data_IF_688272847163
#
_entry.id   IF_688272847163
#
_cell.length_a   1.000
_cell.length_b   1.000
_cell.length_c   1.000
_cell.angle_alpha   90.00
_cell.angle_beta   90.00
_cell.angle_gamma   90.00
#
_symmetry.space_group_name_H-M   'P 1'
#
loop_
_entity.id
_entity.type
_entity.pdbx_description
1 polymer ?
#
# COMPACT_ATOMS: atom_id res chain seq x y z
N UNK A 1 9.23 10.88 -23.09
CA UNK A 1 8.12 12.16 -22.83
C UNK A 1 7.15 12.54 -23.95
N UNK A 2 5.91 12.73 -23.67
CA UNK A 2 4.67 12.80 -24.46
C UNK A 2 4.64 12.11 -25.48
N UNK A 3 5.21 10.90 -25.75
CA UNK A 3 5.28 9.82 -26.44
C UNK A 3 3.01 9.20 -26.68
N UNK A 4 3.18 8.77 -28.11
CA UNK A 4 1.55 7.96 -28.14
C UNK A 4 2.47 6.79 -28.47
N UNK A 5 1.25 5.91 -28.52
CA UNK A 5 1.75 4.15 -28.74
C UNK A 5 3.04 3.52 -28.64
N UNK A 6 3.52 3.37 -27.52
CA UNK A 6 4.63 3.27 -27.38
C UNK A 6 4.63 1.65 -26.51
N UNK A 7 5.35 1.28 -27.32
CA UNK A 7 5.70 -0.36 -27.05
C UNK A 7 7.06 -0.95 -26.51
N UNK A 8 7.22 -1.00 -25.07
CA UNK A 8 8.46 -1.76 -25.10
C UNK A 8 8.65 -2.72 -24.32
N UNK A 9 8.96 -4.07 -25.03
CA UNK A 9 8.95 -5.49 -25.06
C UNK A 9 10.17 -6.35 -25.23
N UNK A 10 10.02 -7.61 -24.48
CA UNK A 10 11.42 -8.79 -24.55
C UNK A 10 12.45 -7.84 -24.04
N UNK A 11 12.62 -6.93 -23.32
CA UNK A 11 13.82 -6.64 -22.95
C UNK A 11 14.28 -6.94 -21.57
N UNK A 12 15.79 -7.28 -21.58
CA UNK A 12 16.40 -7.08 -20.38
C UNK A 12 16.99 -5.51 -19.89
N UNK A 13 16.96 -4.75 -18.83
CA UNK A 13 17.50 -4.13 -18.17
C UNK A 13 18.46 -3.97 -16.69
N UNK A 14 19.55 -3.70 -16.99
CA UNK A 14 20.55 -4.38 -15.63
C UNK A 14 21.30 -3.38 -15.73
N UNK A 15 20.71 -2.55 -14.34
CA UNK A 15 21.63 -1.45 -13.90
C UNK A 15 20.81 -0.15 -14.83
N UNK A 16 19.78 -0.03 -13.88
CA UNK A 16 18.99 1.39 -14.94
C UNK A 16 19.61 2.64 -14.09
N UNK A 17 19.55 3.86 -14.59
CA UNK A 17 19.65 5.21 -14.51
C UNK A 17 19.10 5.49 -13.15
N UNK A 18 18.92 6.59 -12.72
CA UNK A 18 17.74 7.06 -11.57
C UNK A 18 16.84 6.81 -12.08
N UNK A 19 16.11 6.00 -13.08
CA UNK A 19 14.87 5.34 -13.75
C UNK A 19 15.06 4.24 -14.54
N UNK A 20 14.62 3.13 -14.31
CA UNK A 20 15.28 1.77 -15.34
C UNK A 20 14.54 2.69 -16.90
N UNK A 21 12.74 2.85 -16.67
CA UNK A 21 12.05 3.22 -17.80
C UNK A 21 11.13 4.36 -16.51
N UNK A 22 11.30 5.71 -17.21
CA UNK A 22 10.71 6.92 -17.33
C UNK A 22 9.38 7.49 -18.19
N UNK A 23 8.56 6.59 -18.00
CA UNK A 23 7.20 7.21 -19.22
C UNK A 23 6.60 8.38 -18.41
N UNK A 24 6.93 9.69 -18.89
CA UNK A 24 6.54 10.77 -18.14
C UNK A 24 5.10 11.46 -19.84
N UNK A 25 4.01 11.20 -19.57
CA UNK A 25 3.41 12.16 -20.11
C UNK A 25 2.71 11.47 -21.68
N UNK A 26 2.92 9.91 -21.49
CA UNK A 26 2.64 8.79 -22.73
C UNK A 26 0.87 8.47 -22.36
N UNK A 27 0.44 8.75 -23.89
CA UNK A 27 -0.70 7.70 -23.96
C UNK A 27 -0.45 6.47 -24.45
N UNK A 28 -1.40 5.33 -24.76
CA UNK A 28 -1.37 4.02 -24.64
C UNK A 28 0.00 3.91 -24.76
N UNK A 29 0.90 3.36 -24.00
CA UNK A 29 1.77 2.60 -23.17
C UNK A 29 1.51 1.49 -22.84
N UNK A 30 2.52 0.25 -23.67
CA UNK A 30 2.44 -1.02 -23.12
C UNK A 30 4.04 -1.27 -22.56
N UNK A 31 4.08 -1.90 -21.44
CA UNK A 31 5.65 -2.38 -21.23
C UNK A 31 5.25 -3.86 -21.10
N UNK A 32 5.79 -5.06 -21.89
CA UNK A 32 5.31 -6.28 -21.58
C UNK A 32 6.45 -7.21 -21.54
N UNK A 33 6.76 -8.31 -20.91
CA UNK A 33 7.77 -8.94 -20.75
C UNK A 33 9.03 -8.42 -20.48
N UNK A 34 9.07 -7.61 -19.50
CA UNK A 34 10.47 -6.53 -19.13
C UNK A 34 11.37 -6.68 -17.84
N UNK A 35 12.31 -7.73 -18.02
CA UNK A 35 12.94 -8.24 -16.69
C UNK A 35 14.07 -6.78 -16.33
N UNK A 36 14.01 -6.59 -15.32
CA UNK A 36 15.14 -4.67 -14.95
C UNK A 36 15.42 -5.49 -13.49
N UNK A 37 16.81 -5.55 -13.56
CA UNK A 37 17.79 -5.83 -12.46
C UNK A 37 18.21 -4.15 -12.43
N UNK A 38 17.81 -3.08 -10.70
CA UNK A 38 18.38 -2.26 -11.05
C UNK A 38 18.42 -2.16 -9.45
N UNK A 39 19.38 -0.58 -8.99
CA UNK A 39 19.36 -0.40 -7.82
C UNK A 39 18.75 0.80 -7.28
N UNK A 40 17.81 1.71 -8.46
CA UNK A 40 17.21 3.00 -8.81
C UNK A 40 15.65 1.99 -8.90
N UNK A 41 14.77 3.26 -8.79
CA UNK A 41 13.14 2.91 -9.42
C UNK A 41 13.08 2.03 -10.65
N UNK A 42 12.34 0.85 -10.72
CA UNK A 42 12.44 -0.04 -11.50
C UNK A 42 11.43 1.15 -13.27
N UNK A 43 10.19 1.08 -13.07
CA UNK A 43 8.76 1.35 -14.32
C UNK A 43 8.05 2.69 -13.43
N UNK A 44 8.27 3.86 -14.28
CA UNK A 44 7.63 5.05 -13.85
C UNK A 44 6.43 5.18 -14.94
N UNK A 45 5.57 5.00 -14.11
CA UNK A 45 4.94 6.03 -15.55
C UNK A 45 3.70 7.47 -14.89
N UNK A 46 4.78 8.28 -14.76
CA UNK A 46 4.59 9.63 -14.58
C UNK A 46 3.34 10.39 -15.20
N UNK A 47 2.19 10.87 -15.21
CA UNK A 47 0.69 11.56 -15.66
C UNK A 47 0.44 10.64 -17.11
N UNK A 48 0.67 9.24 -17.31
CA UNK A 48 0.45 8.64 -18.38
C UNK A 48 -1.13 8.48 -18.42
N UNK A 49 -1.56 7.99 -19.70
CA UNK A 49 -2.87 7.53 -19.73
C UNK A 49 -3.11 6.60 -20.59
N UNK A 50 -4.58 5.62 -19.83
CA UNK A 50 -4.26 4.22 -20.69
C UNK A 50 -2.61 3.46 -20.97
N UNK A 51 -2.55 3.15 -19.84
CA UNK A 51 -0.65 2.35 -19.72
C UNK A 51 -0.97 1.25 -19.08
N UNK A 52 -0.69 0.22 -20.10
CA UNK A 52 0.05 -1.42 -19.26
C UNK A 52 1.02 -1.73 -18.92
N UNK A 53 1.16 -2.58 -17.84
CA UNK A 53 2.90 -3.41 -17.68
C UNK A 53 2.08 -4.49 -17.01
N UNK A 54 2.70 -5.67 -18.15
CA UNK A 54 2.47 -6.79 -17.86
C UNK A 54 4.08 -7.58 -18.15
N UNK A 55 3.25 -8.73 -17.25
CA UNK A 55 4.63 -10.07 -17.18
C UNK A 55 5.54 -9.64 -17.04
N UNK A 56 5.93 -8.58 -15.87
CA UNK A 56 6.90 -8.07 -15.82
C UNK A 56 8.20 -8.51 -14.44
N UNK A 57 9.35 -8.61 -14.52
CA UNK A 57 10.02 -8.94 -13.52
C UNK A 57 11.03 -8.02 -13.02
N UNK A 58 11.30 -7.02 -11.63
CA UNK A 58 11.12 -5.62 -11.63
C UNK A 58 12.03 -6.10 -9.89
N UNK A 59 13.67 -6.21 -10.09
CA UNK A 59 14.47 -5.78 -8.82
C UNK A 59 15.40 -4.49 -8.37
N UNK A 60 14.23 -3.51 -7.64
CA UNK A 60 14.64 -2.53 -7.45
C UNK A 60 15.23 -1.95 -5.87
N UNK A 61 16.03 -2.79 -4.88
CA UNK A 61 16.45 -3.10 -3.26
C UNK A 61 16.13 -2.02 -2.83
N UNK A 62 17.14 -0.74 -3.24
CA UNK A 62 16.95 0.52 -2.65
C UNK A 62 15.92 1.85 -3.00
N UNK A 63 14.99 0.92 -4.04
CA UNK A 63 13.90 2.09 -4.55
C UNK A 63 12.23 1.33 -4.74
N UNK A 64 11.58 2.04 -5.51
CA UNK A 64 10.23 1.82 -6.05
C UNK A 64 10.15 0.99 -7.12
N UNK A 65 9.57 -0.41 -7.33
CA UNK A 65 9.67 -1.14 -8.36
C UNK A 65 8.84 -0.97 -9.46
N UNK A 66 7.99 -0.37 -8.61
CA UNK A 66 7.04 -0.40 -10.25
C UNK A 66 6.01 0.97 -9.57
N UNK A 67 5.71 2.19 -10.24
CA UNK A 67 5.66 3.32 -9.71
C UNK A 67 4.57 4.20 -10.45
N UNK A 68 3.20 3.97 -10.59
CA UNK A 68 2.66 5.53 -10.87
C UNK A 68 3.02 6.55 -10.65
N UNK A 69 3.40 7.74 -11.08
CA UNK A 69 3.29 8.94 -10.67
C UNK A 69 2.64 9.49 -11.20
N UNK A 70 2.26 11.51 -10.18
CA UNK A 70 1.36 12.02 -11.18
C UNK A 70 2.20 13.38 -10.69
N UNK A 71 3.54 14.11 -11.22
CA UNK A 71 4.23 14.92 -10.67
C UNK A 71 4.05 16.26 -12.18
N UNK A 72 4.27 17.59 -10.91
CA UNK A 72 4.37 18.38 -12.31
C UNK A 72 4.88 18.51 -13.27
N UNK A 73 6.20 17.47 -13.48
CA UNK A 73 6.96 18.05 -14.39
C UNK A 73 6.94 17.56 -16.03
N UNK A 74 5.50 18.09 -16.37
CA UNK A 74 5.02 18.54 -17.52
C UNK A 74 4.35 19.87 -17.23
N UNK A 75 5.02 20.59 -16.60
CA UNK A 75 4.21 22.15 -16.15
C UNK A 75 2.81 22.51 -15.98
N UNK A 76 1.69 21.58 -15.71
CA UNK A 76 0.40 21.18 -15.15
C UNK A 76 0.37 20.12 -14.30
N UNK A 77 -0.67 20.04 -13.52
CA UNK A 77 -1.56 18.89 -12.86
C UNK A 77 -1.89 17.79 -13.83
N UNK A 78 -1.10 16.84 -13.95
CA UNK A 78 -1.98 15.90 -14.74
C UNK A 78 -1.99 14.19 -14.54
N UNK A 79 -3.12 13.98 -14.13
CA UNK A 79 -3.53 12.50 -13.77
C UNK A 79 -3.35 11.43 -14.43
N UNK A 80 -2.45 10.10 -14.05
CA UNK A 80 -1.89 9.00 -14.35
C UNK A 80 -3.32 8.34 -14.01
N UNK A 81 -3.60 8.34 -15.49
CA UNK A 81 -4.95 7.10 -15.14
C UNK A 81 -5.53 6.08 -16.59
N UNK A 82 -6.71 5.31 -16.18
CA UNK A 82 -6.69 4.12 -17.41
C UNK A 82 -5.26 3.43 -16.98
N UNK A 83 -5.03 2.80 -15.94
CA UNK A 83 -3.55 1.47 -15.95
C UNK A 83 -4.24 0.21 -15.27
N UNK A 84 -3.73 -0.40 -16.07
CA UNK A 84 -3.24 -2.08 -15.85
C UNK A 84 -2.10 -2.38 -15.67
N UNK A 85 -1.82 -3.37 -14.31
CA UNK A 85 -0.64 -4.03 -14.03
C UNK A 85 -1.53 -5.03 -13.74
N UNK A 86 -0.47 -6.07 -14.43
CA UNK A 86 -1.29 -7.94 -14.13
C UNK A 86 0.39 -8.32 -14.53
N UNK A 87 0.51 -9.44 -13.92
CA UNK A 87 1.65 -10.74 -13.81
C UNK A 87 2.91 -10.05 -13.61
N UNK A 88 2.90 -9.38 -12.51
CA UNK A 88 4.32 -8.54 -12.70
C UNK A 88 4.89 -9.31 -11.03
N UNK A 89 6.57 -9.42 -10.70
CA UNK A 89 6.61 -9.92 -10.06
C UNK A 89 7.57 -8.65 -9.30
N UNK A 90 7.43 -8.06 -8.25
CA UNK A 90 8.55 -6.98 -7.73
C UNK A 90 9.34 -7.19 -7.00
N UNK A 91 10.18 -7.22 -6.57
CA UNK A 91 11.70 -7.62 -5.41
C UNK A 91 12.67 -6.80 -5.40
N UNK A 92 13.31 -7.41 -3.88
CA UNK A 92 14.22 -6.11 -2.98
C UNK A 92 15.54 -7.20 -2.90
N UNK A 93 15.51 -7.81 -3.63
CA UNK A 93 17.53 -8.70 -3.93
C UNK A 93 18.28 -7.85 -4.47
N UNK A 94 19.45 -8.26 -3.74
CA UNK A 94 20.78 -7.48 -4.20
C UNK A 94 21.04 -7.63 -5.67
N UNK A 95 21.40 -5.74 -6.19
CA UNK A 95 21.84 -5.87 -7.32
C UNK A 95 22.31 -6.97 -8.23
N UNK A 96 22.14 -7.15 -9.60
CA UNK A 96 22.94 -8.36 -9.96
C UNK A 96 21.97 -9.74 -9.98
N UNK A 97 21.60 -9.91 -9.09
CA UNK A 97 21.04 -11.44 -8.57
C UNK A 97 19.87 -12.00 -8.79
N UNK A 98 18.90 -10.76 -9.41
CA UNK A 98 17.78 -11.26 -9.84
C UNK A 98 18.17 -12.26 -11.46
N UNK A 99 19.13 -11.32 -11.72
CA UNK A 99 19.70 -11.51 -13.61
C UNK A 99 20.45 -13.24 -13.24
N UNK A 100 21.85 -12.88 -12.57
CA UNK A 100 21.88 -14.59 -12.21
C UNK A 100 21.31 -15.48 -11.59
N UNK A 101 20.16 -15.40 -11.48
CA UNK A 101 19.22 -16.51 -10.52
C UNK A 101 19.16 -16.69 -9.22
N UNK A 102 20.59 -16.11 -7.91
CA UNK A 102 20.53 -16.67 -7.16
C UNK A 102 19.74 -15.69 -5.90
N UNK A 103 19.22 -14.72 -6.74
CA UNK A 103 17.82 -13.92 -6.12
C UNK A 103 18.40 -13.67 -4.63
N UNK A 104 19.51 -13.48 -3.96
CA UNK A 104 19.82 -13.12 -2.57
C UNK A 104 19.12 -11.73 -1.67
N UNK A 105 18.70 -12.09 -1.00
CA UNK A 105 17.84 -10.46 -0.14
C UNK A 105 18.74 -9.28 -0.10
N UNK A 106 18.27 -8.35 -0.26
CA UNK A 106 19.09 -6.79 0.23
C UNK A 106 18.87 -6.79 1.28
N UNK A 107 19.98 -6.20 2.48
CA UNK A 107 19.53 -5.38 3.03
C UNK A 107 18.38 -4.25 3.37
N UNK A 108 18.19 -3.32 2.42
CA UNK A 108 17.42 -2.22 2.67
C UNK A 108 15.75 -2.86 1.82
N UNK A 109 15.79 -3.66 0.89
CA UNK A 109 14.59 -4.13 0.60
C UNK A 109 13.23 -3.39 0.42
N UNK A 110 13.49 -1.74 -0.44
CA UNK A 110 12.68 -1.07 -0.32
C UNK A 110 11.70 -1.58 -2.03
N UNK A 111 12.04 -2.46 -2.54
CA UNK A 111 10.85 -2.67 -3.82
C UNK A 111 9.65 -2.82 -3.25
N UNK A 112 8.95 -2.58 -4.43
CA UNK A 112 7.47 -2.55 -4.13
C UNK A 112 6.81 -2.14 -5.35
N UNK A 113 5.06 -2.26 -5.57
CA UNK A 113 4.47 -1.52 -5.91
C UNK A 113 3.57 -0.46 -5.57
N UNK A 114 4.05 0.98 -6.08
CA UNK A 114 3.85 1.96 -5.23
C UNK A 114 3.17 3.44 -6.31
N UNK A 115 2.08 3.83 -5.76
CA UNK A 115 1.73 5.20 -6.24
C UNK A 115 1.97 6.34 -5.35
N UNK A 116 2.60 7.38 -6.10
CA UNK A 116 3.40 8.40 -5.67
C UNK A 116 5.07 8.32 -5.22
N UNK A 117 5.94 9.14 -4.65
CA UNK A 117 5.41 10.06 -4.16
C UNK A 117 4.35 11.72 -5.19
N UNK A 118 5.18 11.58 -5.97
CA UNK A 118 4.71 12.78 -6.59
C UNK A 118 4.00 12.34 -7.39
N UNK A 119 2.18 13.29 -6.56
CA UNK A 119 0.72 12.60 -6.88
C UNK A 119 -0.11 14.13 -7.19
N UNK A 120 0.47 14.96 -7.42
CA UNK A 120 0.07 16.46 -7.75
C UNK A 120 -1.32 16.34 -8.52
N UNK A 121 -1.30 15.38 -9.63
CA UNK A 121 -2.50 15.20 -10.84
C UNK A 121 -3.02 14.09 -10.17
N UNK A 122 -2.52 13.07 -9.19
CA UNK A 122 -3.78 11.96 -8.80
C UNK A 122 -3.53 10.29 -9.63
N UNK A 123 -4.32 9.75 -9.50
CA UNK A 123 -4.74 8.47 -9.58
C UNK A 123 -5.93 8.09 -10.02
N UNK A 124 -6.47 7.78 -10.83
CA UNK A 124 -7.81 7.29 -10.96
C UNK A 124 -7.90 5.82 -12.37
N UNK A 125 -8.75 5.33 -12.04
CA UNK A 125 -9.19 3.88 -12.75
C UNK A 125 -7.74 3.41 -13.33
N UNK A 126 -7.59 2.61 -12.09
CA UNK A 126 -6.04 1.50 -12.20
C UNK A 126 -6.73 0.31 -11.52
N UNK A 127 -6.27 -1.05 -12.36
CA UNK A 127 -6.29 -2.14 -12.22
C UNK A 127 -5.28 -2.74 -12.09
N UNK A 128 -4.79 -3.50 -10.66
CA UNK A 128 -3.76 -4.29 -10.10
C UNK A 128 -3.92 -6.30 -9.97
N UNK A 129 -3.39 -6.49 -10.62
CA UNK A 129 -3.73 -8.01 -10.53
C UNK A 129 -2.74 -8.91 -11.06
N UNK A 130 -2.44 -10.13 -9.91
CA UNK A 130 -1.99 -11.46 -9.92
C UNK A 130 -0.22 -10.65 -9.90
N UNK A 131 0.03 -9.87 -8.99
CA UNK A 131 1.07 -9.70 -8.83
C UNK A 131 1.66 -10.11 -7.96
N UNK A 132 3.02 -10.44 -7.26
CA UNK A 132 3.57 -11.19 -6.63
C UNK A 132 4.91 -10.31 -6.06
N UNK A 133 5.24 -10.23 -4.32
CA UNK A 133 6.25 -9.68 -4.20
C UNK A 133 7.05 -10.51 -3.29
N UNK A 134 8.56 -10.19 -3.50
CA UNK A 134 9.65 -11.34 -2.50
C UNK A 134 10.67 -10.41 -1.75
N UNK A 135 10.37 -10.60 -0.75
CA UNK A 135 11.93 -10.16 0.02
C UNK A 135 11.76 -8.23 -0.32
N UNK A 136 10.80 -7.51 -0.29
CA UNK A 136 10.59 -6.42 -0.23
C UNK A 136 9.11 -5.86 0.62
N UNK A 137 9.08 -4.67 0.33
CA UNK A 137 7.86 -3.81 1.04
C UNK A 137 6.48 -4.58 -0.23
N UNK A 138 5.25 -4.20 0.47
CA UNK A 138 4.23 -4.43 0.06
C UNK A 138 3.51 -3.46 -0.63
N UNK A 139 2.01 -3.21 -0.67
CA UNK A 139 2.01 -2.15 -1.62
C UNK A 139 2.03 -0.90 -1.31
N UNK A 140 2.01 0.56 -1.77
CA UNK A 140 1.87 1.37 -0.94
C UNK A 140 0.92 2.29 -1.89
N UNK A 141 -0.22 3.28 -1.59
CA UNK A 141 -1.27 4.10 -2.05
C UNK A 141 -1.05 5.66 -1.32
N UNK A 142 -0.42 6.17 -2.29
CA UNK A 142 0.18 7.66 -1.00
C UNK A 142 -0.31 8.75 -2.09
N UNK A 143 -1.62 9.55 -1.53
CA UNK A 143 -1.72 10.93 -2.10
C UNK A 143 -1.11 11.75 -1.52
N UNK A 144 -0.43 12.43 -1.62
CA UNK A 144 0.21 13.43 -0.22
C UNK A 144 0.14 15.05 -0.89
N UNK A 145 -0.27 15.04 -2.71
CA UNK A 145 0.61 16.08 -3.03
C UNK A 145 -0.87 17.00 -3.32
N UNK A 146 -1.92 16.42 -3.43
CA UNK A 146 -3.47 17.09 -3.03
C UNK A 146 -3.83 17.02 -4.11
N UNK A 147 -3.44 16.19 -5.30
CA UNK A 147 -4.19 15.34 -6.04
C UNK A 147 -5.91 14.54 -5.96
N UNK A 148 -6.15 13.68 -6.60
CA UNK A 148 -6.99 12.79 -6.44
C UNK A 148 -6.40 11.03 -6.38
N UNK A 149 -6.97 10.53 -5.80
CA UNK A 149 -6.90 8.94 -5.74
C UNK A 149 -7.79 8.37 -5.70
N UNK A 150 -8.71 7.37 -7.11
CA UNK A 150 -9.74 6.85 -6.66
C UNK A 150 -10.50 5.27 -7.74
N UNK A 151 -11.34 5.12 -7.47
CA UNK A 151 -11.46 3.72 -8.46
C UNK A 151 -10.00 3.31 -8.65
N UNK A 152 -9.92 2.46 -7.34
CA UNK A 152 -8.17 1.62 -7.20
C UNK A 152 -9.30 0.28 -7.58
N UNK A 153 -8.64 -0.65 -8.65
CA UNK A 153 -9.02 -2.50 -7.77
C UNK A 153 -8.15 -3.24 -8.07
N UNK A 154 -7.79 -3.80 -7.14
CA UNK A 154 -5.92 -4.63 -6.60
C UNK A 154 -6.41 -5.97 -5.98
N UNK A 155 -6.32 -7.32 -6.79
CA UNK A 155 -6.77 -8.10 -6.42
C UNK A 155 -5.53 -9.48 -6.54
N UNK A 156 -5.34 -10.41 -6.13
CA UNK A 156 -4.71 -11.54 -6.09
C UNK A 156 -3.06 -11.56 -5.93
N UNK A 157 -3.21 -11.00 -5.04
CA UNK A 157 -1.71 -10.92 -4.40
C UNK A 157 -0.72 -12.10 -4.17
N UNK A 158 0.49 -12.29 -3.62
CA UNK A 158 1.19 -12.75 -2.83
C UNK A 158 2.01 -12.59 -2.51
N UNK A 159 2.74 -12.19 -1.32
CA UNK A 159 3.39 -11.61 -1.03
C UNK A 159 4.47 -12.25 -0.05
N UNK A 160 5.95 -12.56 -0.06
CA UNK A 160 6.45 -13.33 0.63
C UNK A 160 8.08 -12.63 1.35
N UNK A 161 7.98 -12.39 2.77
CA UNK A 161 8.79 -12.01 3.30
C UNK A 161 8.54 -10.41 3.41
N UNK A 162 7.76 -9.63 3.95
CA UNK A 162 7.48 -8.69 3.57
C UNK A 162 8.19 -7.79 4.82
N UNK A 163 9.22 -6.67 4.06
CA UNK A 163 10.04 -5.93 4.97
C UNK A 163 8.81 -5.16 4.67
N UNK A 164 8.54 -4.55 6.19
CA UNK A 164 7.82 -3.33 6.81
C UNK A 164 6.58 -3.57 6.65
N UNK A 165 5.49 -3.22 5.92
CA UNK A 165 3.96 -3.23 5.55
C UNK A 165 3.90 -4.18 4.39
N UNK A 166 2.45 -4.91 4.67
CA UNK A 166 1.88 -5.19 3.35
C UNK A 166 0.80 -4.77 2.73
N UNK A 167 0.24 -3.52 3.07
CA UNK A 167 -0.91 -2.59 2.66
C UNK A 167 -0.75 -1.23 3.23
N UNK A 168 -0.03 -0.25 2.28
CA UNK A 168 -0.17 1.05 2.90
C UNK A 168 -1.07 2.39 2.19
N UNK A 169 -1.89 2.85 2.77
CA UNK A 169 -3.32 3.76 1.75
C UNK A 169 -2.91 4.78 2.71
N UNK A 170 -2.36 5.92 2.30
CA UNK A 170 -2.19 7.23 3.19
C UNK A 170 -2.97 8.14 2.50
N UNK A 171 -3.60 9.88 2.77
CA UNK A 171 -3.75 10.71 2.38
C UNK A 171 -3.21 11.59 3.49
N UNK A 172 -2.02 12.64 3.12
CA UNK A 172 -1.02 13.39 3.34
C UNK A 172 -1.57 14.87 2.59
N UNK A 173 -0.62 15.65 3.14
CA UNK A 173 -0.36 17.13 2.44
C UNK A 173 0.58 18.09 2.38
N UNK A 174 1.68 16.78 2.05
CA UNK A 174 2.82 17.73 1.97
C UNK A 174 3.09 18.61 1.22
N UNK A 175 2.06 18.63 -0.07
CA UNK A 175 1.62 19.51 -1.29
C UNK A 175 2.82 20.17 -1.94
N UNK A 176 3.88 19.41 -2.33
CA UNK A 176 5.20 19.62 -3.19
C UNK A 176 4.66 20.19 -4.32
N UNK A 177 3.45 20.45 -4.94
CA UNK A 177 3.19 21.05 -6.34
C UNK A 177 2.97 22.73 -6.19
N UNK A 178 3.13 23.01 -7.68
CA UNK A 178 2.53 25.04 -7.66
C UNK A 178 1.17 25.00 -6.69
N UNK A 179 0.88 26.12 -6.34
CA UNK A 179 -0.75 26.28 -5.89
C UNK A 179 -0.95 24.89 -4.92
N UNK A 180 0.24 24.98 -3.55
CA UNK A 180 -0.18 24.23 -2.34
C UNK A 180 -1.23 23.76 -1.28
N UNK A 181 -2.00 24.46 -2.02
CA UNK A 181 -3.55 24.73 -0.94
C UNK A 181 -4.48 23.51 -1.66
N UNK A 182 -4.52 22.93 -2.64
CA UNK A 182 -5.80 22.07 -3.13
C UNK A 182 -5.44 21.10 -1.95
N UNK A 183 -6.57 20.00 -1.31
CA UNK A 183 -6.45 19.46 -1.05
C UNK A 183 -6.77 18.19 -1.16
N UNK A 184 -5.98 16.93 -1.20
CA UNK A 184 -6.51 15.76 -1.90
C UNK A 184 -7.37 15.22 -2.07
N UNK A 185 -7.89 13.65 -2.35
CA UNK A 185 -8.63 12.96 -1.70
C UNK A 185 -8.44 11.28 -2.04
N UNK A 186 -8.33 10.44 -1.30
CA UNK A 186 -8.38 9.17 -1.76
C UNK A 186 -9.76 8.57 -1.17
N UNK A 187 -10.65 7.69 -2.40
CA UNK A 187 -11.58 6.89 -2.28
C UNK A 187 -11.81 5.51 -2.76
N UNK A 188 -13.07 4.95 -2.56
CA UNK A 188 -13.35 3.94 -3.63
C UNK A 188 -11.87 3.04 -4.36
N UNK A 189 -11.61 2.60 -3.22
CA UNK A 189 -10.46 1.70 -3.14
C UNK A 189 -10.41 -0.16 -2.80
N UNK A 190 -10.63 -0.90 -3.60
CA UNK A 190 -10.56 -2.27 -3.14
C UNK A 190 -9.51 -2.82 -3.71
N UNK A 191 -9.65 -3.54 -2.20
CA UNK A 191 -7.69 -4.97 -2.34
C UNK A 191 -8.72 -5.98 -1.97
N UNK A 192 -8.56 -7.10 -2.97
CA UNK A 192 -8.93 -8.32 -2.72
C UNK A 192 -7.88 -9.76 -2.62
N UNK A 193 -8.00 -11.09 -1.82
CA UNK A 193 -7.48 -12.08 -2.20
C UNK A 193 -6.05 -11.82 -2.31
N UNK A 194 -5.20 -11.48 -1.14
CA UNK A 194 -4.28 -11.21 -0.46
C UNK A 194 -3.37 -12.21 0.50
N UNK A 195 -2.39 -13.16 0.12
CA UNK A 195 -1.73 -13.36 1.38
C UNK A 195 -0.46 -13.12 1.19
N UNK A 196 -0.15 -13.28 2.28
CA UNK A 196 1.36 -11.78 2.61
C UNK A 196 1.91 -13.07 3.65
N UNK A 197 3.30 -13.55 4.08
CA UNK A 197 3.94 -14.15 5.11
C UNK A 197 5.31 -13.15 5.42
N UNK A 198 5.45 -13.47 6.44
CA UNK A 198 6.50 -12.72 7.00
C UNK A 198 6.33 -11.18 7.06
N UNK A 199 5.34 -10.95 7.37
CA UNK A 199 5.16 -9.38 7.22
C UNK A 199 5.71 -8.98 8.56
N UNK A 200 6.61 -7.87 8.23
CA UNK A 200 8.02 -7.16 9.57
C UNK A 200 6.87 -6.61 10.98
N UNK A 201 7.80 -7.32 12.00
CA UNK A 201 6.99 -6.87 13.49
C UNK A 201 6.52 -5.42 13.80
N UNK A 202 7.32 -4.28 13.28
CA UNK A 202 6.60 -3.22 13.04
C UNK A 202 5.63 -2.36 12.43
N UNK A 203 4.34 -3.21 11.60
CA UNK A 203 4.25 -2.57 10.58
C UNK A 203 2.64 -3.65 10.08
N UNK A 204 1.76 -3.16 10.24
CA UNK A 204 0.49 -3.61 9.71
C UNK A 204 -0.35 -3.21 8.30
N UNK A 205 -1.36 -3.42 8.18
CA UNK A 205 -2.06 -2.39 7.38
C UNK A 205 -2.26 -1.09 7.65
N UNK A 206 -1.81 -0.24 7.26
CA UNK A 206 -2.12 1.13 7.78
C UNK A 206 -3.43 1.71 6.61
N UNK A 207 -4.04 2.59 7.55
CA UNK A 207 -4.59 2.93 6.64
C UNK A 207 -5.48 4.65 6.67
N UNK A 208 -4.77 5.83 6.27
CA UNK A 208 -4.88 7.04 7.06
C UNK A 208 -5.15 7.82 6.43
N UNK A 209 -6.63 8.93 6.91
CA UNK A 209 -6.57 10.29 6.61
C UNK A 209 -6.05 10.97 7.05
N UNK A 210 -6.49 12.85 6.94
CA UNK A 210 -6.04 13.38 7.57
C UNK A 210 -7.48 13.90 8.50
N UNK A 211 -7.22 14.73 9.86
CA UNK A 211 -8.45 15.28 10.70
C UNK A 211 -9.28 16.06 9.53
N UNK A 212 -10.35 15.65 9.47
CA UNK A 212 -11.60 16.46 9.03
C UNK A 212 -11.37 15.95 7.48
N UNK A 213 -10.38 15.32 7.06
CA UNK A 213 -10.52 14.66 5.37
C UNK A 213 -10.24 13.09 5.45
N UNK A 214 -11.25 12.49 5.43
CA UNK A 214 -10.91 10.79 5.81
C UNK A 214 -10.41 10.52 4.48
N UNK A 215 -10.00 9.06 4.72
CA UNK A 215 -10.55 8.46 3.36
C UNK A 215 -11.59 7.85 3.12
N UNK A 216 -12.20 7.67 2.26
CA UNK A 216 -13.53 6.87 2.01
C UNK A 216 -13.92 5.67 1.27
N UNK A 217 -14.47 4.99 1.51
CA UNK A 217 -14.95 3.68 0.99
C UNK A 217 -13.74 2.64 0.71
N UNK A 218 -13.02 2.44 1.33
CA UNK A 218 -12.05 0.94 1.43
C UNK A 218 -12.66 -0.31 1.44
N UNK A 219 -12.03 -1.12 1.14
CA UNK A 219 -12.68 -2.38 1.04
C UNK A 219 -11.87 -3.24 0.99
N UNK A 220 -11.16 -3.81 2.08
CA UNK A 220 -10.85 -4.94 2.27
C UNK A 220 -11.50 -6.73 2.15
N UNK A 221 -11.18 -7.58 1.58
CA UNK A 221 -11.60 -8.85 1.17
C UNK A 221 -10.70 -10.03 1.25
N UNK A 222 -11.10 -11.11 1.98
CA UNK A 222 -10.55 -12.80 1.43
C UNK A 222 -8.95 -12.01 1.82
N UNK A 223 -8.41 -11.48 2.78
CA UNK A 223 -6.94 -10.97 3.45
C UNK A 223 -6.75 -12.45 4.47
N UNK A 224 -5.55 -12.74 4.18
CA UNK A 224 -4.48 -13.76 4.90
C UNK A 224 -3.09 -13.07 5.44
N UNK A 225 -2.81 -12.85 6.44
CA UNK A 225 -1.35 -12.12 6.82
C UNK A 225 -0.91 -12.87 7.97
N UNK A 226 0.21 -13.67 7.45
CA UNK A 226 1.10 -13.74 8.89
C UNK A 226 2.36 -12.83 9.18
N UNK A 227 2.81 -12.23 10.56
CA UNK A 227 2.89 -11.82 10.77
C UNK A 227 4.59 -12.10 11.70
N UNK A 228 5.38 -11.32 11.38
CA UNK A 228 6.80 -12.40 13.02
C UNK A 228 6.38 -12.07 13.87
N UNK A 229 5.03 -10.98 13.96
CA UNK A 229 5.26 -10.79 15.69
C UNK A 229 5.87 -9.99 16.52
N UNK A 230 5.61 -10.07 17.81
CA UNK A 230 6.80 -9.72 18.98
C UNK A 230 6.40 -8.33 19.39
N UNK A 231 5.51 -7.71 19.10
CA UNK A 231 4.95 -6.22 19.75
C UNK A 231 4.85 -6.55 21.31
N UNK A 232 5.31 -4.96 21.63
CA UNK A 232 5.40 -5.39 23.02
C UNK A 232 3.76 -4.65 23.83
N UNK A 233 3.54 -4.82 25.11
CA UNK A 233 2.09 -4.01 25.77
C UNK A 233 2.66 -2.24 25.25
N UNK A 234 3.69 -2.15 25.25
CA UNK A 234 3.72 -0.16 25.73
C UNK A 234 3.49 0.05 24.03
N UNK A 235 3.81 -0.94 22.82
CA UNK A 235 3.33 -0.35 21.88
C UNK A 235 1.42 -0.16 21.40
N UNK A 236 1.09 -1.24 21.91
CA UNK A 236 -0.36 -0.92 21.91
C UNK A 236 -1.05 0.57 22.47
N UNK A 237 -0.19 0.94 23.42
CA UNK A 237 -0.78 2.29 24.00
C UNK A 237 0.07 3.33 22.97
N UNK A 238 0.51 3.62 21.39
CA UNK A 238 1.04 4.29 20.80
C UNK A 238 0.14 4.99 20.11
N UNK A 239 0.32 6.91 20.25
CA UNK A 239 -0.32 7.14 19.59
C UNK A 239 0.58 7.95 17.99
N UNK A 240 0.21 7.15 16.83
CA UNK A 240 1.21 7.43 15.94
C UNK A 240 1.32 9.17 15.51
N UNK A 241 2.28 9.51 14.80
CA UNK A 241 1.64 10.98 14.77
C UNK A 241 0.59 11.07 13.50
N UNK A 242 0.32 12.02 13.66
CA UNK A 242 -0.34 12.46 11.85
C UNK A 242 0.57 12.79 10.95
N UNK A 243 0.65 12.27 9.76
CA UNK A 243 1.46 12.26 8.63
C UNK A 243 1.29 13.59 8.15
N UNK A 244 0.43 14.69 8.29
CA UNK A 244 0.67 16.07 7.71
C UNK A 244 1.25 16.76 6.67
N UNK A 245 2.34 17.01 7.04
CA UNK A 245 3.58 17.84 5.72
C UNK A 245 4.42 16.80 5.58
N UNK A 246 4.70 15.67 6.26
CA UNK A 246 5.69 14.91 5.93
C UNK A 246 5.51 14.25 4.95
N UNK A 247 7.11 13.74 5.04
CA UNK A 247 7.15 12.31 3.60
C UNK A 247 6.76 10.97 3.66
N UNK A 248 5.73 10.44 3.25
CA UNK A 248 4.78 9.64 3.34
C UNK A 248 5.44 8.07 3.77
N UNK A 249 6.22 8.03 3.67
CA UNK A 249 7.02 6.65 4.43
C UNK A 249 6.56 6.05 5.41
N UNK A 250 5.78 4.60 5.77
CA UNK A 250 5.36 4.10 7.14
C UNK A 250 6.33 4.21 8.24
N UNK A 251 7.29 3.67 7.74
CA UNK A 251 8.31 3.95 8.93
C UNK A 251 8.34 5.29 9.66
N UNK A 252 7.63 6.56 9.13
CA UNK A 252 7.64 8.00 9.80
C UNK A 252 7.05 7.67 10.63
N UNK A 253 5.64 6.88 10.28
CA UNK A 253 4.94 6.65 11.02
C UNK A 253 4.97 5.85 12.67
N UNK A 254 5.99 5.00 12.55
CA UNK A 254 6.41 3.82 13.39
C UNK A 254 5.81 2.95 13.36
N UNK A 255 5.53 2.26 14.57
CA UNK A 255 5.02 0.84 14.86
C UNK A 255 3.51 1.55 15.76
N UNK A 256 2.59 0.80 14.60
CA UNK A 256 1.26 1.00 15.14
C UNK A 256 0.60 0.13 16.28
N UNK A 257 -0.06 0.71 17.19
CA UNK A 257 -1.11 0.35 18.14
C UNK A 257 -1.46 -0.88 17.98
N UNK A 258 -2.00 -1.81 16.54
CA UNK A 258 -2.27 -2.65 16.03
C UNK A 258 -1.16 -3.45 15.41
N UNK A 259 -1.21 -4.79 15.46
CA UNK A 259 -0.54 -5.38 14.45
C UNK A 259 -0.84 -5.56 13.54
N UNK A 260 -2.00 -6.21 13.28
CA UNK A 260 -2.93 -6.53 12.29
C UNK A 260 -2.88 -5.12 11.24
N UNK A 261 -3.94 -4.58 11.46
CA UNK A 261 -4.46 -3.49 11.29
C UNK A 261 -4.65 -1.82 11.70
N UNK A 262 -3.83 -1.20 11.48
CA UNK A 262 -4.20 0.71 12.34
C UNK A 262 -5.30 1.27 11.07
N UNK A 263 -6.04 1.49 11.22
CA UNK A 263 -6.94 2.66 10.33
C UNK A 263 -7.11 4.36 11.28
N UNK A 264 -7.27 5.06 10.88
CA UNK A 264 -7.61 6.25 11.27
C UNK A 264 -8.32 7.51 10.32
N UNK A 265 -8.81 8.39 10.87
CA UNK A 265 -9.51 9.04 9.56
C UNK A 265 -10.21 8.81 8.30
N UNK A 266 -11.12 7.84 8.25
CA UNK A 266 -11.83 6.74 7.67
C UNK A 266 -13.18 6.76 8.23
N UNK A 267 -13.76 6.92 6.68
CA UNK A 267 -15.29 6.83 6.42
C UNK A 267 -16.09 5.57 5.33
N UNK A 268 -16.51 4.79 6.09
CA UNK A 268 -16.47 3.40 5.00
C UNK A 268 -15.65 2.57 4.92
N UNK A 269 -15.46 1.86 5.88
CA UNK A 269 -14.31 0.60 6.03
C UNK A 269 -15.05 -0.63 5.90
N UNK A 270 -14.86 -1.71 5.01
CA UNK A 270 -15.70 -2.71 4.90
C UNK A 270 -14.19 -3.74 5.30
N UNK A 271 -14.37 -4.84 6.18
CA UNK A 271 -13.65 -6.22 6.17
C UNK A 271 -14.46 -6.86 6.13
N UNK A 272 -13.52 -8.09 4.95
CA UNK A 272 -14.81 -9.33 4.63
C UNK A 272 -13.74 -10.28 4.85
N UNK A 273 -13.86 -11.52 5.17
CA UNK A 273 -13.13 -12.64 5.04
C UNK A 273 -11.25 -12.16 5.23
N UNK A 274 -11.22 -11.40 6.55
CA UNK A 274 -9.99 -11.33 6.99
C UNK A 274 -9.66 -12.04 8.10
N UNK A 275 -8.25 -12.78 7.97
CA UNK A 275 -7.79 -13.88 9.03
C UNK A 275 -5.98 -13.32 9.34
N UNK A 276 -5.55 -12.86 10.64
CA UNK A 276 -4.53 -12.68 10.90
C UNK A 276 -4.13 -13.02 11.74
N UNK A 277 -2.62 -13.85 11.62
CA UNK A 277 -1.89 -14.88 12.33
C UNK A 277 -0.41 -14.02 12.69
N UNK A 278 0.47 -14.77 13.86
CA UNK A 278 1.36 -14.21 14.34
C UNK A 278 2.46 -15.32 14.27
N UNK A 279 3.87 -15.15 13.95
CA UNK A 279 4.62 -16.74 13.96
C UNK A 279 5.29 -15.71 16.02
N UNK A 280 5.81 -15.08 16.41
CA UNK A 280 5.58 -14.85 17.92
C UNK A 280 4.64 -13.85 18.44
N UNK A 281 4.48 -14.22 19.57
CA UNK A 281 3.22 -13.45 20.70
C UNK A 281 3.27 -12.09 20.34
N UNK A 282 2.42 -11.25 20.01
CA UNK A 282 2.06 -9.86 19.71
C UNK A 282 1.16 -9.68 20.74
N UNK A 283 1.71 -8.20 21.86
CA UNK A 283 1.15 -8.15 22.66
C UNK A 283 -0.02 -6.69 22.62
N UNK A 284 -0.09 -6.70 21.11
CA UNK A 284 -1.14 -5.28 20.58
C UNK A 284 -2.39 -6.44 20.34
N UNK A 285 -3.58 -5.29 19.98
CA UNK A 285 -4.55 -5.70 19.44
C UNK A 285 -4.14 -5.84 18.17
N UNK A 286 -4.99 -7.07 17.48
CA UNK A 286 -4.96 -7.51 15.83
C UNK A 286 -5.27 -5.99 15.26
N UNK A 287 -6.17 -5.58 15.31
CA UNK A 287 -6.54 -4.28 14.92
C UNK A 287 -7.37 -2.88 15.98
N UNK A 288 -6.71 -1.66 15.58
CA UNK A 288 -6.90 -0.30 15.99
C UNK A 288 -7.66 0.67 15.05
N UNK A 289 -8.81 1.30 15.08
CA UNK A 289 -9.37 2.14 14.67
C UNK A 289 -9.58 3.00 15.41
N UNK A 290 -9.56 4.57 15.17
CA UNK A 290 -9.60 5.81 15.51
C UNK A 290 -10.21 6.73 14.47
N UNK A 291 -10.91 7.92 15.33
CA UNK A 291 -12.40 8.23 14.50
C UNK A 291 -12.38 7.85 12.76
N UNK A 292 -13.05 6.83 12.95
CA UNK A 292 -13.80 5.81 11.70
C UNK A 292 -15.18 5.75 11.40
N UNK A 293 -16.33 6.63 10.67
CA UNK A 293 -17.23 5.92 10.51
C UNK A 293 -17.47 5.63 9.62
N UNK A 294 -18.62 4.32 9.57
CA UNK A 294 -18.92 3.53 8.52
C UNK A 294 -18.21 2.46 8.83
N UNK A 295 -17.53 1.57 9.71
CA UNK A 295 -16.93 0.47 9.56
C UNK A 295 -17.85 -0.58 9.36
N UNK A 296 -17.48 -1.99 8.61
CA UNK A 296 -18.33 -2.96 9.00
C UNK A 296 -17.08 -3.99 8.94
N UNK A 297 -17.28 -4.86 9.61
CA UNK A 297 -16.71 -6.34 9.86
C UNK A 297 -17.10 -7.60 9.74
N UNK A 298 -17.17 -8.31 8.54
CA UNK A 298 -17.50 -9.85 8.42
C UNK A 298 -16.39 -10.83 7.87
N UNK A 299 -16.19 -12.33 9.40
CA UNK A 299 -15.80 -13.32 8.93
C UNK A 299 -14.48 -12.75 9.10
N UNK A 300 -14.26 -12.44 10.78
CA UNK A 300 -13.11 -12.15 10.59
C UNK A 300 -12.58 -13.16 12.03
N UNK A 301 -11.40 -13.30 11.90
CA UNK A 301 -10.51 -13.55 12.85
C UNK A 301 -9.02 -13.47 13.03
N UNK A 302 -8.57 -13.62 13.89
CA UNK A 302 -6.96 -12.94 14.40
C UNK A 302 -6.93 -13.70 15.71
N UNK A 303 -5.44 -13.98 15.55
CA UNK A 303 -4.50 -14.58 16.66
C UNK A 303 -4.42 -13.00 17.93
N UNK A 304 -4.75 -13.70 19.22
CA UNK A 304 -4.52 -13.00 20.50
C UNK A 304 -3.31 -13.44 20.99
N UNK A 305 -2.60 -12.79 22.13
CA UNK A 305 -1.68 -12.88 23.00
C UNK A 305 -2.91 -13.09 24.68
N UNK A 306 -2.94 -14.00 25.23
CA UNK A 306 -3.51 -13.64 26.49
C UNK A 306 -3.46 -12.94 27.25
N UNK A 307 -4.97 -12.92 27.41
CA UNK A 307 -5.14 -10.75 28.01
C UNK A 307 -5.22 -9.48 27.17
N UNK A 308 -4.86 -9.93 25.61
CA UNK A 308 -5.06 -8.66 24.79
C UNK A 308 -6.28 -8.97 23.87
N UNK A 309 -6.59 -8.33 24.20
CA UNK A 309 -8.38 -7.50 23.00
C UNK A 309 -7.88 -7.66 21.99
N UNK A 310 -8.49 -8.04 20.75
CA UNK A 310 -8.94 -8.49 19.49
C UNK A 310 -9.01 -6.86 18.69
N UNK A 311 -9.65 -6.24 19.51
CA UNK A 311 -10.03 -5.14 18.56
C UNK A 311 -9.49 -3.70 19.89
N UNK A 312 -9.38 -2.87 19.61
CA UNK A 312 -9.37 -1.28 20.13
C UNK A 312 -10.27 -0.16 19.13
N UNK A 313 -11.33 0.39 19.32
CA UNK A 313 -11.86 1.09 18.67
C UNK A 313 -12.35 2.47 19.44
N UNK A 314 -11.77 3.33 18.80
CA UNK A 314 -11.67 4.99 19.38
C UNK A 314 -12.54 5.92 18.26
N UNK A 315 -13.31 6.86 19.29
CA UNK A 315 -14.18 7.48 17.90
C UNK A 315 -14.76 6.81 16.96
N UNK A 316 -15.24 5.65 17.01
CA UNK A 316 -16.10 4.82 15.84
C UNK A 316 -17.52 4.95 16.07
N UNK A 317 -17.69 5.05 14.58
CA UNK A 317 -19.30 5.43 14.20
C UNK A 317 -19.91 4.62 13.36
N UNK A 318 -21.18 3.96 12.93
CA UNK A 318 -21.79 3.15 12.53
C UNK A 318 -20.93 1.83 12.72
N UNK A 319 -20.61 1.27 13.51
CA UNK A 319 -20.15 -0.14 13.56
C UNK A 319 -20.93 -1.14 13.78
N UNK A 320 -20.24 -1.90 12.32
CA UNK A 320 -20.99 -3.27 12.16
C UNK A 320 -20.45 -4.35 12.37
N UNK A 321 -20.99 -5.61 13.28
CA UNK A 321 -19.93 -6.67 13.28
C UNK A 321 -21.03 -7.93 13.36
N UNK A 322 -20.64 -8.44 11.75
CA UNK A 322 -20.88 -9.78 11.61
C UNK A 322 -19.99 -11.30 12.04
N UNK A 323 -20.61 -12.39 12.29
CA UNK A 323 -19.88 -13.69 12.39
C UNK A 323 -18.82 -13.50 12.27
N UNK A 324 -18.08 -12.95 13.76
CA UNK A 324 -16.82 -12.23 14.14
C UNK A 324 -17.15 -12.24 15.83
N UNK A 325 -16.91 -13.34 16.64
CA UNK A 325 -17.87 -13.66 17.68
C UNK A 325 -16.84 -12.50 18.78
N UNK A 326 -15.23 -12.68 18.45
CA UNK A 326 -14.22 -11.87 19.41
C UNK A 326 -14.57 -10.48 19.32
N UNK A 327 -14.82 -9.79 18.10
CA UNK A 327 -15.12 -8.02 18.28
C UNK A 327 -16.94 -7.83 18.37
N UNK A 328 -17.73 -8.92 18.51
CA UNK A 328 -18.68 -8.84 18.75
C UNK A 328 -18.86 -8.48 19.86
N UNK A 329 -18.03 -9.03 20.71
CA UNK A 329 -18.21 -9.00 22.56
C UNK A 329 -17.85 -7.37 23.06
N UNK A 330 -16.88 -7.15 21.84
CA UNK A 330 -15.75 -5.73 22.02
C UNK A 330 -17.30 -4.45 21.72
N UNK A 331 -18.00 -5.05 20.98
CA UNK A 331 -18.77 -3.99 20.34
C UNK A 331 -20.16 -4.27 21.07
N UNK A 332 -20.43 -5.28 21.77
CA UNK A 332 -21.75 -5.10 22.84
C UNK A 332 -21.45 -3.77 23.93
N UNK A 333 -20.29 -4.02 24.54
CA UNK A 333 -19.60 -4.01 25.29
C UNK A 333 -19.86 -2.04 25.40
N UNK A 334 -19.97 -1.72 24.21
CA UNK A 334 -19.73 -0.28 23.68
C UNK A 334 -20.64 0.48 23.84
N UNK A 335 -22.32 -0.46 23.74
CA UNK A 335 -23.63 0.21 23.84
C UNK A 335 -24.03 0.15 25.64
N UNK A 336 -23.85 -0.54 26.01
CA UNK A 336 -23.90 -0.06 27.89
C UNK A 336 -22.88 1.16 28.29
#
# INVERSE_FOLDING_TARGET
KRCQHVLIRDVTIFHGGHFAILATGCINITVDNVTIDTNRDGINLDCCQSATVSNCRINAPNDDALCPKSSFALGKRMITENVTIVNCQVSGYEEGTLLDGTMKPSRVKNGRIKFGTESNGGFRNIAISNCTFRECRGLALEEVDGGIMENISISNLTMMNVDDYPIYITLGRRNRGPDSLTLGTVRKISISNVIASGVDTMSGIHITGLPGRPVEGIRLQNIRLSYKGGGAKADADRVPPELDRGYPEPRRIGITPGYGLFARHVNGLELSDVHLEFEQEDLRPAIVCVDVDGLEIRHFKAETASGVPVARFENVKGLLVRDAPDIEKIAAERKE
#
